data_IF_456244638935
#
_entry.id   IF_456244638935
#
_cell.length_a   1.000
_cell.length_b   1.000
_cell.length_c   1.000
_cell.angle_alpha   90.00
_cell.angle_beta   90.00
_cell.angle_gamma   90.00
#
_symmetry.space_group_name_H-M   'P 1'
#
loop_
_entity.id
_entity.type
_entity.pdbx_description
1 polymer ?
#
# COMPACT_ATOMS: atom_id res chain seq x y z
N UNK A 1 19.40 0.14 -16.30
CA UNK A 1 18.84 0.57 -15.50
C UNK A 1 17.21 0.58 -15.11
N UNK A 2 17.23 0.08 -13.67
CA UNK A 2 15.48 -0.62 -13.18
C UNK A 2 15.33 0.85 -12.55
N UNK A 3 13.70 1.26 -13.46
CA UNK A 3 13.05 1.84 -12.78
C UNK A 3 12.48 1.25 -11.63
N UNK A 4 12.15 2.08 -10.10
CA UNK A 4 11.76 1.30 -8.98
C UNK A 4 10.16 1.74 -9.04
N UNK A 5 9.82 2.62 -9.79
CA UNK A 5 8.32 2.91 -9.67
C UNK A 5 7.60 2.55 -10.31
N UNK A 6 6.99 1.71 -9.52
CA UNK A 6 6.01 0.62 -10.70
C UNK A 6 5.02 1.72 -11.12
N UNK A 7 3.93 2.50 -9.80
CA UNK A 7 2.76 3.02 -10.15
C UNK A 7 2.35 3.72 -9.13
N UNK A 8 1.71 4.83 -9.59
CA UNK A 8 1.18 5.52 -8.63
C UNK A 8 -0.27 5.91 -8.38
N UNK A 9 -0.92 6.28 -7.32
CA UNK A 9 -2.58 6.29 -7.33
C UNK A 9 -3.01 7.35 -6.06
N UNK A 10 -3.82 7.95 -6.90
CA UNK A 10 -4.31 9.25 -6.60
C UNK A 10 -5.61 8.82 -5.16
N UNK A 11 -5.26 9.67 -4.16
CA UNK A 11 -6.24 8.61 -2.90
C UNK A 11 -6.69 10.56 -2.03
N UNK A 12 -7.92 9.56 -1.25
CA UNK A 12 -8.70 10.91 -0.87
C UNK A 12 -8.82 11.00 0.56
N UNK A 13 -8.27 12.14 1.46
CA UNK A 13 -7.20 12.98 1.00
C UNK A 13 -5.96 12.52 2.09
N UNK A 14 -4.91 13.37 2.33
CA UNK A 14 -3.44 13.05 3.19
C UNK A 14 -3.47 11.96 3.89
N UNK A 15 -2.81 10.93 3.06
CA UNK A 15 -2.79 9.81 3.49
C UNK A 15 -1.55 9.53 4.77
N UNK A 16 -2.18 8.62 5.92
CA UNK A 16 -1.10 8.42 6.64
C UNK A 16 -0.66 7.30 6.73
N UNK A 17 -0.93 6.62 7.52
CA UNK A 17 -0.62 4.76 7.88
C UNK A 17 -1.48 3.95 6.43
N UNK A 18 -0.39 3.33 5.80
CA UNK A 18 -1.30 2.08 4.66
C UNK A 18 -0.93 0.72 6.01
N UNK A 19 -1.69 -0.90 5.44
CA UNK A 19 -1.98 -1.76 5.66
C UNK A 19 -2.53 -2.32 4.25
N UNK A 20 -1.55 -4.17 4.66
CA UNK A 20 -2.00 -4.79 3.36
C UNK A 20 -2.34 -6.22 4.38
N UNK A 21 -3.56 -7.01 3.35
CA UNK A 21 -3.89 -7.90 3.92
C UNK A 21 -2.65 -8.92 4.22
N UNK A 22 -2.95 -9.41 5.64
CA UNK A 22 -1.64 -10.45 6.38
C UNK A 22 0.08 -9.84 6.40
N UNK A 23 0.09 -8.08 6.07
CA UNK A 23 1.26 -7.67 5.67
C UNK A 23 2.60 -7.74 6.18
N UNK A 24 2.34 -7.55 7.54
CA UNK A 24 2.90 -7.96 8.73
C UNK A 24 3.49 -9.12 9.32
N UNK A 25 3.12 -10.69 8.46
CA UNK A 25 2.93 -11.96 8.52
C UNK A 25 4.04 -12.82 8.03
N UNK A 26 4.35 -14.19 7.37
CA UNK A 26 4.82 -14.66 6.60
C UNK A 26 4.11 -14.76 5.50
N UNK A 27 2.62 -14.71 6.10
CA UNK A 27 1.52 -15.23 5.33
C UNK A 27 1.04 -13.87 4.26
N UNK A 28 1.34 -12.74 4.13
CA UNK A 28 0.98 -12.13 3.60
C UNK A 28 0.94 -12.41 2.14
N UNK A 29 -0.41 -11.95 1.55
CA UNK A 29 -0.75 -12.18 0.19
C UNK A 29 -0.98 -11.54 -0.69
N UNK A 30 -0.97 -10.24 -0.64
CA UNK A 30 -0.42 -8.96 -1.75
C UNK A 30 -1.88 -8.43 -2.67
N UNK A 31 -3.16 -9.39 -1.81
CA UNK A 31 -4.21 -9.26 -2.40
C UNK A 31 -5.15 -7.54 -2.26
N UNK A 32 -4.73 -7.22 -0.66
CA UNK A 32 -5.59 -5.92 -0.65
C UNK A 32 -4.72 -4.78 0.24
N UNK A 33 -4.36 -3.55 -0.24
CA UNK A 33 -3.98 -2.51 0.48
C UNK A 33 -5.44 -1.33 0.99
N UNK A 34 -5.08 -1.06 1.88
CA UNK A 34 -5.93 0.21 2.95
C UNK A 34 -5.12 1.27 3.25
N UNK A 35 -5.49 2.51 2.80
CA UNK A 35 -4.95 3.49 3.29
C UNK A 35 -5.66 4.47 4.10
N UNK A 36 -5.20 4.64 5.45
CA UNK A 36 -5.77 5.47 6.52
C UNK A 36 -5.49 6.75 5.48
N UNK A 37 -6.78 7.40 5.62
CA UNK A 37 -6.48 8.92 4.89
C UNK A 37 -7.15 10.03 6.46
N UNK A 38 -6.53 11.01 6.77
CA UNK A 38 -7.12 11.93 7.51
C UNK A 38 -8.31 12.46 7.79
#
# INVERSE_FOLDING_TARGET
EVDPIISKVDVHYQPGHNSTSMGETKEADGKWLISMNK
#
